data_IF_647343130647
#
_entry.id   IF_647343130647
#
_cell.length_a   1.000
_cell.length_b   1.000
_cell.length_c   1.000
_cell.angle_alpha   90.00
_cell.angle_beta   90.00
_cell.angle_gamma   90.00
#
_symmetry.space_group_name_H-M   'P 1'
#
loop_
_entity.id
_entity.type
_entity.pdbx_description
1 polymer ?
#
# COMPACT_ATOMS: atom_id res chain seq x y z
N UNK A 1 -7.69 2.22 39.71
CA UNK A 1 -7.93 1.71 38.84
C UNK A 1 -6.22 2.30 37.57
N UNK A 2 -5.86 2.95 37.87
CA UNK A 2 -4.05 3.20 37.29
C UNK A 2 -3.58 1.51 37.24
N UNK A 3 -3.50 1.27 38.54
CA UNK A 3 -2.56 -0.02 38.92
C UNK A 3 -3.47 -1.17 38.65
N UNK A 4 -5.12 -1.34 38.66
CA UNK A 4 -5.93 -2.53 37.95
C UNK A 4 -5.48 -2.33 36.60
N UNK A 5 -5.15 -1.38 36.00
CA UNK A 5 -5.17 -1.03 34.30
C UNK A 5 -3.36 -1.73 34.00
N UNK A 6 -2.16 -1.24 34.93
CA UNK A 6 -1.10 -2.18 34.44
C UNK A 6 -0.72 -3.70 34.78
N UNK A 7 -2.02 -3.95 35.70
CA UNK A 7 -1.95 -5.42 36.06
C UNK A 7 -2.83 -5.66 34.89
N UNK A 8 -3.61 -5.47 34.84
CA UNK A 8 -4.65 -5.81 33.13
C UNK A 8 -3.59 -5.59 32.08
N UNK A 9 -2.82 -4.59 31.46
CA UNK A 9 -2.14 -5.18 30.77
C UNK A 9 -0.76 -6.03 31.08
N UNK A 10 -0.14 -6.00 32.18
CA UNK A 10 0.98 -6.77 32.29
C UNK A 10 0.65 -8.49 32.76
N UNK A 11 -0.92 -8.71 31.77
CA UNK A 11 -1.07 -10.39 31.50
C UNK A 11 -0.20 -10.25 30.31
N UNK A 12 0.61 -11.16 30.06
CA UNK A 12 1.34 -11.49 28.93
C UNK A 12 0.77 -11.85 27.46
N UNK A 13 -0.25 -12.27 27.77
CA UNK A 13 -1.38 -12.31 26.54
C UNK A 13 -1.78 -11.85 25.56
N UNK A 14 -1.94 -10.36 26.41
CA UNK A 14 -2.43 -8.79 25.88
C UNK A 14 -0.89 -8.11 25.48
N UNK A 15 -0.21 -7.97 26.10
CA UNK A 15 1.24 -7.49 25.80
C UNK A 15 1.54 -8.34 24.02
N UNK A 16 1.47 -9.78 24.23
CA UNK A 16 1.89 -10.26 22.80
C UNK A 16 0.93 -9.48 21.80
N UNK A 17 -0.27 -9.55 22.02
CA UNK A 17 -1.10 -9.04 21.03
C UNK A 17 -0.88 -7.68 21.05
N UNK A 18 -0.75 -6.93 21.68
CA UNK A 18 -0.46 -5.52 21.57
C UNK A 18 0.88 -5.31 21.01
N UNK A 19 2.04 -6.14 21.14
CA UNK A 19 3.22 -6.01 20.21
C UNK A 19 3.15 -6.25 18.80
N UNK A 20 2.22 -7.11 18.53
CA UNK A 20 1.70 -8.06 17.29
C UNK A 20 1.08 -7.14 16.47
N UNK A 21 0.55 -6.41 16.65
CA UNK A 21 -0.69 -5.01 16.74
C UNK A 21 0.59 -4.31 16.09
N UNK A 22 1.25 -3.73 16.73
CA UNK A 22 2.29 -2.19 16.43
C UNK A 22 3.27 -2.89 15.42
N UNK A 23 4.16 -3.76 15.45
CA UNK A 23 5.04 -4.73 14.71
C UNK A 23 4.24 -4.13 13.27
N UNK A 24 2.84 -4.80 13.29
CA UNK A 24 1.80 -5.27 12.02
C UNK A 24 2.17 -3.53 11.64
N UNK A 25 1.55 -2.83 12.26
CA UNK A 25 1.10 -1.64 11.68
C UNK A 25 2.37 -0.49 11.11
N UNK A 26 3.55 -0.59 11.90
CA UNK A 26 4.70 -0.39 11.92
C UNK A 26 5.35 -0.72 10.60
N UNK A 27 5.17 -2.03 10.28
CA UNK A 27 5.26 -2.22 8.95
C UNK A 27 4.81 -2.10 7.48
N UNK A 28 3.49 -1.75 7.85
CA UNK A 28 2.83 -1.44 6.69
C UNK A 28 4.09 -0.59 6.02
N UNK A 29 4.45 0.78 6.31
CA UNK A 29 4.86 1.89 6.23
C UNK A 29 5.94 1.79 5.67
N UNK A 30 6.97 0.57 5.82
CA UNK A 30 8.15 0.27 5.11
C UNK A 30 7.69 -0.18 4.05
N UNK A 31 6.99 -1.39 3.74
CA UNK A 31 6.48 -2.10 2.57
C UNK A 31 6.20 -0.98 1.32
N UNK A 32 4.53 -0.13 2.30
CA UNK A 32 4.70 0.64 0.95
C UNK A 32 5.85 1.99 0.19
N UNK A 33 6.32 2.35 1.40
CA UNK A 33 7.68 3.58 1.46
C UNK A 33 8.16 2.20 0.09
N UNK A 34 9.04 1.47 0.25
CA UNK A 34 10.01 -0.07 -0.48
C UNK A 34 9.10 0.18 -1.90
N UNK A 35 7.49 -0.28 -1.91
CA UNK A 35 6.37 -0.51 -3.45
C UNK A 35 7.15 0.48 -4.09
N UNK A 36 6.62 1.63 -3.41
CA UNK A 36 6.47 3.18 -4.36
C UNK A 36 8.19 3.68 -4.66
N UNK A 37 8.68 3.22 -4.23
CA UNK A 37 10.51 3.99 -4.51
C UNK A 37 11.06 2.71 -4.95
N UNK A 38 10.79 1.33 -4.61
CA UNK A 38 11.46 0.10 -5.87
C UNK A 38 10.89 -0.42 -6.95
N UNK A 39 9.44 -0.95 -5.79
CA UNK A 39 8.71 -1.85 -7.11
C UNK A 39 8.28 -1.13 -8.19
N UNK A 40 7.14 -0.29 -8.12
CA UNK A 40 6.91 0.55 -9.04
C UNK A 40 7.64 0.98 -9.72
N UNK A 41 8.61 1.86 -9.47
CA UNK A 41 9.40 2.47 -10.73
C UNK A 41 9.94 0.73 -11.46
N UNK A 42 10.52 -0.31 -11.13
CA UNK A 42 10.88 -1.54 -11.75
C UNK A 42 10.00 -2.11 -12.63
N UNK A 43 8.81 -1.95 -11.89
CA UNK A 43 7.24 -2.71 -13.10
C UNK A 43 7.29 -1.81 -14.04
N UNK A 44 7.06 -0.24 -13.91
CA UNK A 44 6.99 0.41 -15.00
C UNK A 44 8.20 0.84 -16.26
N UNK A 45 9.07 0.13 -15.93
CA UNK A 45 10.25 0.05 -16.96
C UNK A 45 10.33 -1.05 -17.84
N UNK A 46 9.67 -1.89 -16.89
CA UNK A 46 9.17 -3.46 -17.66
C UNK A 46 8.27 -3.22 -18.57
N UNK A 47 7.21 -2.48 -17.93
CA UNK A 47 5.96 -2.70 -19.18
C UNK A 47 5.46 -1.27 -19.65
N UNK A 48 6.74 -0.44 -19.80
CA UNK A 48 6.81 0.79 -20.51
C UNK A 48 6.13 1.59 -20.03
N UNK A 49 5.90 1.54 -18.97
CA UNK A 49 4.56 2.62 -18.69
C UNK A 49 4.88 3.86 -17.14
N UNK A 50 5.02 4.89 -17.84
CA UNK A 50 5.98 5.37 -16.18
C UNK A 50 4.97 5.72 -15.26
N UNK A 51 3.65 5.76 -15.47
CA UNK A 51 2.58 6.32 -14.65
C UNK A 51 1.67 4.43 -14.67
N UNK A 52 1.37 3.76 -13.99
CA UNK A 52 0.55 2.78 -13.23
C UNK A 52 -1.06 3.16 -12.45
N UNK A 53 -0.65 4.78 -12.44
CA UNK A 53 -1.95 5.35 -11.88
C UNK A 53 -3.05 5.46 -12.88
N UNK A 54 -2.62 5.92 -14.19
CA UNK A 54 -3.41 5.70 -15.61
C UNK A 54 -3.62 4.94 -16.49
N UNK A 55 -2.94 3.28 -15.86
CA UNK A 55 -2.77 2.15 -16.63
C UNK A 55 -3.84 1.10 -16.42
N UNK A 56 -4.91 1.16 -15.30
CA UNK A 56 -5.65 0.12 -14.60
C UNK A 56 -6.96 0.33 -15.25
N UNK A 57 -7.69 1.89 -15.70
CA UNK A 57 -8.42 1.62 -16.34
C UNK A 57 -8.82 1.26 -17.77
N UNK A 58 -9.27 -0.13 -17.44
CA UNK A 58 -10.18 -0.29 -18.66
C UNK A 58 -11.38 -0.13 -18.61
N UNK A 59 -11.72 1.30 -19.15
CA UNK A 59 -12.69 1.91 -19.81
C UNK A 59 -13.21 2.80 -18.86
N UNK A 60 -12.38 3.87 -18.87
CA UNK A 60 -12.22 5.23 -18.59
C UNK A 60 -11.90 6.40 -19.70
N UNK A 61 -12.67 6.86 -20.70
CA UNK A 61 -12.13 7.15 -21.72
C UNK A 61 -11.65 9.23 -21.07
N UNK A 62 -10.85 9.81 -20.95
CA UNK A 62 -11.05 11.68 -20.44
C UNK A 62 -11.75 12.05 -21.33
N UNK A 63 -12.96 12.56 -20.16
CA UNK A 63 -13.93 13.58 -21.29
C UNK A 63 -13.57 14.76 -21.76
N UNK A 64 -12.52 15.26 -21.57
CA UNK A 64 -11.80 16.99 -22.09
C UNK A 64 -10.93 16.49 -23.40
N UNK A 65 -10.42 15.11 -23.75
CA UNK A 65 -9.62 15.27 -24.43
C UNK A 65 -10.09 13.56 -25.84
N UNK A 66 -11.22 13.01 -25.21
CA UNK A 66 -12.27 12.19 -25.91
C UNK A 66 -11.08 10.86 -26.64
N UNK A 67 -9.62 10.77 -26.49
CA UNK A 67 -8.61 9.16 -26.84
C UNK A 67 -8.83 8.52 -25.91
N UNK A 68 -9.09 7.38 -25.95
CA UNK A 68 -9.13 6.11 -25.06
C UNK A 68 -7.75 5.68 -25.22
N UNK A 69 -6.85 5.86 -24.50
CA UNK A 69 -5.95 4.88 -24.33
C UNK A 69 -5.14 3.88 -24.49
N UNK A 70 -5.93 3.07 -25.44
CA UNK A 70 -6.30 1.54 -25.64
C UNK A 70 -5.61 1.52 -26.79
N UNK A 71 -5.21 2.02 -27.73
CA UNK A 71 -4.75 1.73 -28.89
C UNK A 71 -3.44 0.61 -28.62
N UNK A 72 -3.99 -1.04 -27.72
CA UNK A 72 -2.58 -1.74 -28.00
C UNK A 72 -2.65 -2.01 -29.56
N UNK A 73 -1.11 -1.66 -29.94
CA UNK A 73 -0.59 -2.32 -30.37
C UNK A 73 -0.77 -2.03 -31.90
N UNK A 74 0.44 -2.06 -33.08
CA UNK A 74 1.34 -3.10 -32.79
C UNK A 74 1.42 -4.08 -31.55
#
# INVERSE_FOLDING_TARGET
>A
MIQEFKDFVSKGSLVEIAVAFVMGVAFASVVSAFTTRIVTPLIGMIFNVSNLENTMTFGDVDPETGVAAGSVGA
#
